data_IF_028194754435
#
_entry.id   IF_028194754435
#
_cell.length_a   1.000
_cell.length_b   1.000
_cell.length_c   1.000
_cell.angle_alpha   90.00
_cell.angle_beta   90.00
_cell.angle_gamma   90.00
#
_symmetry.space_group_name_H-M   'P 1'
#
loop_
_entity.id
_entity.type
_entity.pdbx_description
1 polymer ?
#
# COMPACT_ATOMS: atom_id res chain seq x y z
N UNK A 1 -15.30 2.58 14.11
CA UNK A 1 -16.05 1.91 12.35
C UNK A 1 -17.25 1.18 12.66
N UNK A 2 -17.67 0.71 13.72
CA UNK A 2 -19.06 -0.32 13.69
C UNK A 2 -20.18 1.06 14.21
N UNK A 3 -19.74 1.65 15.08
CA UNK A 3 -20.78 3.11 15.38
C UNK A 3 -20.80 3.97 14.42
N UNK A 4 -20.35 3.67 12.74
CA UNK A 4 -19.99 4.43 11.92
C UNK A 4 -20.77 3.78 10.78
N UNK A 5 -21.18 2.63 11.22
CA UNK A 5 -22.01 1.82 10.22
C UNK A 5 -21.21 0.97 9.17
N UNK A 6 -19.64 0.69 9.94
CA UNK A 6 -18.80 -0.04 8.70
C UNK A 6 -19.03 -1.54 8.98
N UNK A 7 -19.55 -2.10 8.27
CA UNK A 7 -19.51 -3.80 7.93
C UNK A 7 -17.67 -4.06 7.95
N UNK A 8 -17.46 -4.89 9.11
CA UNK A 8 -15.93 -5.87 8.49
C UNK A 8 -15.89 -7.17 8.39
N UNK A 9 -15.51 -7.77 7.11
CA UNK A 9 -15.28 -9.17 7.23
C UNK A 9 -14.22 -9.67 7.35
N UNK A 10 -13.51 -10.40 8.35
CA UNK A 10 -12.24 -10.93 8.23
C UNK A 10 -12.47 -11.99 7.72
N UNK A 11 -11.01 -12.73 7.57
CA UNK A 11 -10.81 -14.04 6.94
C UNK A 11 -11.23 -14.14 5.81
N UNK A 12 -11.47 -13.24 4.61
CA UNK A 12 -12.30 -13.34 3.13
C UNK A 12 -10.85 -13.62 2.21
N UNK A 13 -10.97 -14.69 1.45
CA UNK A 13 -9.86 -14.35 0.22
C UNK A 13 -11.11 -14.44 -0.78
N UNK A 14 -10.42 -13.38 -1.47
CA UNK A 14 -10.92 -12.61 -2.36
C UNK A 14 -10.29 -13.59 -4.13
N UNK A 15 -11.72 -13.44 -4.74
CA UNK A 15 -11.63 -14.28 -5.89
C UNK A 15 -11.51 -13.72 -7.18
N UNK A 16 -12.20 -12.53 -7.62
CA UNK A 16 -12.52 -11.99 -8.86
C UNK A 16 -13.44 -10.57 -8.49
N UNK A 17 -13.18 -9.54 -9.49
CA UNK A 17 -14.19 -8.23 -9.42
C UNK A 17 -15.18 -8.73 -10.98
N UNK A 18 -16.51 -8.29 -10.85
CA UNK A 18 -17.01 -8.60 -12.21
C UNK A 18 -18.54 -7.47 -11.90
N UNK A 19 -19.17 -7.36 -12.76
CA UNK A 19 -20.65 -6.62 -13.06
C UNK A 19 -21.25 -6.95 -11.49
N UNK A 20 -20.87 -8.18 -11.05
CA UNK A 20 -22.32 -8.61 -9.60
C UNK A 20 -21.46 -7.92 -8.39
N UNK A 21 -20.46 -7.75 -8.44
CA UNK A 21 -19.50 -6.75 -7.46
C UNK A 21 -18.57 -7.71 -7.06
N UNK A 22 -17.95 -7.50 -6.25
CA UNK A 22 -16.64 -8.62 -5.51
C UNK A 22 -17.11 -10.25 -5.02
N UNK A 23 -16.13 -10.84 -5.49
CA UNK A 23 -16.67 -12.43 -5.48
C UNK A 23 -15.62 -12.57 -4.44
N UNK A 24 -15.65 -13.28 -3.09
CA UNK A 24 -14.64 -13.94 -2.07
C UNK A 24 -15.04 -15.34 -1.45
N UNK A 25 -14.45 -15.69 -0.72
CA UNK A 25 -14.88 -16.93 0.03
C UNK A 25 -14.12 -16.47 1.59
N UNK A 26 -15.26 -17.23 2.65
CA UNK A 26 -14.74 -17.37 3.76
C UNK A 26 -15.05 -19.01 4.37
N UNK A 27 -14.15 -19.84 4.58
CA UNK A 27 -13.59 -20.63 5.08
C UNK A 27 -14.06 -21.64 4.06
N UNK A 28 -14.22 -21.33 2.65
CA UNK A 28 -14.43 -22.40 1.98
C UNK A 28 -15.77 -22.00 1.27
N UNK A 29 -16.73 -21.07 1.44
CA UNK A 29 -17.75 -20.92 1.42
C UNK A 29 -17.53 -19.28 0.10
N UNK A 30 -18.31 -19.92 -0.83
CA UNK A 30 -18.28 -18.75 -1.70
C UNK A 30 -19.70 -17.66 -1.18
N UNK A 31 -19.22 -16.71 -2.08
CA UNK A 31 -20.02 -15.43 -1.62
C UNK A 31 -19.85 -14.28 -2.45
N UNK A 32 -20.64 -12.81 -2.81
CA UNK A 32 -20.65 -12.11 -3.98
C UNK A 32 -20.93 -10.91 -2.85
N UNK A 33 -20.93 -9.97 -2.47
CA UNK A 33 -20.70 -8.61 -2.25
C UNK A 33 -21.31 -7.32 -3.82
N UNK A 34 -22.27 -7.65 -3.61
CA UNK A 34 -22.75 -6.70 -4.22
C UNK A 34 -22.27 -5.16 -4.12
N UNK A 35 -21.39 -4.33 -4.61
CA UNK A 35 -21.41 -3.06 -4.26
C UNK A 35 -21.35 -2.22 -5.57
N UNK A 36 -21.69 -0.92 -5.55
CA UNK A 36 -21.12 0.14 -6.92
C UNK A 36 -19.54 0.82 -6.65
N UNK A 37 -18.69 0.60 -6.23
CA UNK A 37 -17.16 0.71 -5.87
C UNK A 37 -16.50 -0.07 -5.10
N UNK A 38 -14.87 -0.58 -5.40
CA UNK A 38 -14.70 -1.01 -4.80
C UNK A 38 -12.97 -0.45 -5.10
N UNK A 39 -12.57 -0.23 -3.52
CA UNK A 39 -10.97 0.65 -3.44
C UNK A 39 -10.00 -0.42 -2.64
N UNK A 40 -9.09 -0.82 -3.76
CA UNK A 40 -8.24 -1.35 -3.32
C UNK A 40 -7.11 -0.65 -2.38
N UNK A 41 -7.20 -1.31 -1.32
CA UNK A 41 -6.17 -1.04 -0.03
C UNK A 41 -5.21 -1.84 0.03
N UNK A 42 -4.87 -2.59 -0.90
CA UNK A 42 -3.41 -3.57 -0.61
C UNK A 42 -2.37 -3.28 -0.44
N UNK A 43 -1.87 -2.14 0.57
CA UNK A 43 -0.42 -1.80 0.22
C UNK A 43 -0.10 -0.51 -0.20
N UNK A 44 1.30 -0.90 -0.82
CA UNK A 44 2.14 0.29 -1.07
C UNK A 44 3.41 -0.31 -2.00
N UNK A 45 3.76 0.25 -3.19
CA UNK A 45 5.09 -0.10 -3.48
C UNK A 45 6.53 0.68 -3.38
N UNK A 46 7.21 1.23 -3.62
CA UNK A 46 8.08 1.97 -3.35
C UNK A 46 8.41 2.60 -4.53
N UNK A 47 8.01 4.28 -4.98
CA UNK A 47 8.38 4.77 -5.84
C UNK A 47 10.26 5.23 -6.39
N UNK A 48 10.71 4.25 -7.02
CA UNK A 48 12.23 4.96 -7.16
C UNK A 48 12.32 5.07 -9.02
N UNK A 49 11.53 5.86 -9.47
CA UNK A 49 11.45 6.07 -10.97
C UNK A 49 12.65 7.03 -11.04
N UNK A 50 12.87 8.16 -10.26
CA UNK A 50 13.37 9.57 -10.39
C UNK A 50 14.97 8.97 -9.82
N UNK A 51 15.12 8.05 -8.91
CA UNK A 51 16.27 7.62 -8.34
C UNK A 51 16.98 6.73 -9.26
N UNK A 52 16.12 5.86 -9.89
CA UNK A 52 16.92 4.72 -11.46
C UNK A 52 17.19 6.20 -12.48
N UNK A 53 16.49 7.07 -12.71
CA UNK A 53 16.74 8.40 -13.52
C UNK A 53 18.25 9.02 -13.43
N UNK A 54 18.50 9.23 -12.08
CA UNK A 54 19.42 9.75 -11.60
C UNK A 54 20.81 8.81 -11.85
N UNK A 55 20.80 7.65 -11.04
CA UNK A 55 21.88 6.94 -11.07
C UNK A 55 22.02 6.65 -12.87
N UNK A 56 21.27 6.50 -13.61
CA UNK A 56 21.41 6.49 -14.84
C UNK A 56 22.11 7.63 -15.58
N UNK A 57 21.93 8.62 -14.67
CA UNK A 57 22.82 9.99 -15.79
C UNK A 57 23.56 10.18 -14.38
N UNK A 58 24.29 8.57 -13.88
CA UNK A 58 25.47 9.23 -12.80
C UNK A 58 25.41 10.01 -12.02
N UNK A 59 24.30 10.54 -11.63
CA UNK A 59 24.20 11.75 -10.43
C UNK A 59 23.98 10.76 -9.46
N UNK A 60 25.19 11.11 -7.98
CA UNK A 60 24.19 10.64 -6.67
C UNK A 60 23.87 11.44 -6.14
N UNK A 61 22.68 10.14 -5.83
CA UNK A 61 21.37 10.52 -5.03
C UNK A 61 21.45 9.72 -3.63
N UNK A 62 20.85 9.89 -2.63
CA UNK A 62 20.52 9.49 -1.69
C UNK A 62 18.39 9.17 -1.51
N UNK A 63 18.00 8.21 -1.43
CA UNK A 63 17.00 7.55 -1.25
C UNK A 63 16.41 7.21 0.49
N UNK A 64 15.34 8.07 0.76
CA UNK A 64 14.95 7.45 2.07
C UNK A 64 13.50 7.80 1.61
N UNK A 65 12.71 7.14 3.34
CA UNK A 65 11.47 7.04 3.40
C UNK A 65 11.12 6.02 2.91
N UNK A 66 9.64 6.49 1.79
CA UNK A 66 8.57 5.27 1.60
C UNK A 66 9.50 5.39 -0.02
N UNK A 67 10.26 5.70 -0.58
CA UNK A 67 10.94 5.56 -2.00
C UNK A 67 12.15 4.91 -1.54
N UNK A 68 12.51 4.48 -0.38
CA UNK A 68 13.63 3.29 0.11
C UNK A 68 12.77 2.30 -0.04
N UNK A 69 12.30 2.34 1.05
CA UNK A 69 11.56 1.07 1.66
C UNK A 69 10.16 1.58 2.05
N UNK A 70 8.28 1.29 0.75
CA UNK A 70 7.60 1.11 1.29
C UNK A 70 7.05 0.12 1.93
N UNK A 71 6.87 0.07 3.11
CA UNK A 71 6.38 -0.71 4.41
C UNK A 71 5.30 0.08 4.87
N UNK A 72 3.98 -0.96 4.91
CA UNK A 72 2.59 -0.04 5.65
C UNK A 72 3.13 1.32 6.77
N UNK A 73 3.16 2.48 6.11
CA UNK A 73 3.22 3.73 6.42
C UNK A 73 3.44 3.80 8.03
N UNK A 74 4.97 3.66 7.45
CA UNK A 74 6.16 4.03 9.17
C UNK A 74 6.59 5.46 8.72
N UNK A 75 5.53 6.66 8.89
CA UNK A 75 5.78 8.20 8.84
C UNK A 75 7.34 8.34 9.89
N UNK A 76 7.22 7.71 10.74
CA UNK A 76 8.15 7.87 11.83
C UNK A 76 9.96 7.71 11.29
N UNK A 77 9.59 6.13 10.90
CA UNK A 77 10.72 5.67 9.57
C UNK A 77 11.41 6.72 8.84
N UNK A 78 10.43 7.30 8.00
CA UNK A 78 10.72 8.38 6.72
C UNK A 78 11.04 9.50 7.97
N UNK A 79 11.14 10.19 8.67
CA UNK A 79 11.50 11.49 9.06
C UNK A 79 12.75 10.65 10.14
N UNK A 80 12.85 9.61 11.05
CA UNK A 80 14.16 9.21 10.96
C UNK A 80 15.40 9.19 10.02
N UNK A 81 14.96 8.44 8.88
CA UNK A 81 15.71 8.20 8.07
C UNK A 81 16.12 9.92 7.51
N UNK A 82 15.34 10.59 7.04
CA UNK A 82 15.52 11.76 6.55
C UNK A 82 16.74 12.83 7.97
N UNK A 83 16.48 12.55 9.07
CA UNK A 83 17.30 13.41 10.21
C UNK A 83 18.63 13.26 9.94
N UNK A 84 18.52 11.44 9.96
CA UNK A 84 19.94 10.79 10.09
C UNK A 84 20.94 11.32 8.37
N UNK A 85 20.39 11.61 7.34
CA UNK A 85 20.84 11.98 6.08
C UNK A 85 21.44 13.09 6.57
N UNK A 86 20.74 14.31 7.22
CA UNK A 86 20.46 15.61 7.23
C UNK A 86 21.63 15.41 8.22
N UNK A 87 21.90 14.55 9.23
CA UNK A 87 23.19 14.90 10.41
C UNK A 87 24.44 14.25 9.82
N UNK A 88 24.46 13.56 8.73
CA UNK A 88 25.30 13.13 8.23
C UNK A 88 26.15 13.51 6.63
N UNK A 89 25.59 14.54 6.42
CA UNK A 89 26.01 15.67 5.29
C UNK A 89 27.32 16.55 5.97
#
# INVERSE_FOLDING_TARGET
LEAAGVTSIPGASYQKIDDQGLHYSIDGEDKILAVDSIVLCTGQDSNTELAEALAAAEVNCQVIGGAAEARELDALAAVSQGMEVALAV
#
